data_IF_794255200810
#
_entry.id   IF_794255200810
#
_cell.length_a   1.000
_cell.length_b   1.000
_cell.length_c   1.000
_cell.angle_alpha   90.00
_cell.angle_beta   90.00
_cell.angle_gamma   90.00
#
_symmetry.space_group_name_H-M   'P 1'
#
loop_
_entity.id
_entity.type
_entity.pdbx_description
1 polymer ?
#
# COMPACT_ATOMS: atom_id res chain seq x y z
N UNK A 1 -31.10 -14.59 -15.82
CA UNK A 1 -29.56 -14.69 -15.34
C UNK A 1 -28.77 -14.55 -16.31
N UNK A 2 -27.86 -13.66 -16.58
CA UNK A 2 -27.15 -13.81 -17.79
C UNK A 2 -25.93 -14.81 -17.32
N UNK A 3 -25.62 -15.66 -18.56
CA UNK A 3 -24.43 -16.59 -18.38
C UNK A 3 -23.31 -15.72 -17.92
N UNK A 4 -22.76 -16.22 -17.10
CA UNK A 4 -21.54 -15.25 -16.91
C UNK A 4 -20.06 -15.80 -18.39
N UNK A 5 -19.27 -14.57 -18.61
CA UNK A 5 -18.81 -15.34 -19.64
C UNK A 5 -17.12 -15.72 -18.95
N UNK A 6 -16.81 -17.02 -19.96
CA UNK A 6 -15.46 -17.61 -19.39
C UNK A 6 -14.44 -16.69 -19.55
N UNK A 7 -14.53 -15.86 -19.92
CA UNK A 7 -13.50 -14.88 -20.23
C UNK A 7 -13.99 -13.55 -18.75
N UNK A 8 -14.84 -13.56 -17.97
CA UNK A 8 -15.13 -12.55 -17.33
C UNK A 8 -14.82 -13.81 -15.84
N UNK A 9 -14.97 -15.40 -15.85
CA UNK A 9 -15.16 -16.17 -14.65
C UNK A 9 -12.89 -16.20 -14.65
N UNK A 10 -12.96 -16.16 -15.43
CA UNK A 10 -10.84 -15.73 -15.88
C UNK A 10 -10.32 -14.56 -15.30
N UNK A 11 -11.02 -13.49 -15.63
CA UNK A 11 -10.53 -12.53 -15.20
C UNK A 11 -10.70 -11.54 -13.66
N UNK A 12 -11.87 -11.99 -13.16
CA UNK A 12 -12.25 -12.63 -11.77
C UNK A 12 -11.43 -13.46 -11.05
N UNK A 13 -11.19 -14.49 -11.19
CA UNK A 13 -10.49 -15.59 -10.69
C UNK A 13 -9.05 -15.01 -10.80
N UNK A 14 -8.60 -14.29 -11.67
CA UNK A 14 -7.13 -13.80 -11.66
C UNK A 14 -6.81 -12.24 -10.29
N UNK A 15 -8.05 -11.44 -10.71
CA UNK A 15 -7.90 -10.68 -10.03
C UNK A 15 -8.09 -11.05 -8.52
N UNK A 16 -8.66 -11.79 -8.23
CA UNK A 16 -9.22 -12.41 -6.66
C UNK A 16 -7.73 -13.16 -6.02
N UNK A 17 -6.85 -13.58 -6.57
CA UNK A 17 -6.00 -14.55 -6.67
C UNK A 17 -4.81 -13.43 -6.05
N UNK A 18 -4.69 -12.82 -7.26
CA UNK A 18 -3.39 -11.60 -6.89
C UNK A 18 -3.95 -10.91 -5.74
N UNK A 19 -4.88 -10.54 -5.45
CA UNK A 19 -5.50 -9.90 -4.08
C UNK A 19 -5.47 -10.92 -3.03
N UNK A 20 -5.33 -12.09 -2.78
CA UNK A 20 -5.44 -13.21 -2.16
C UNK A 20 -3.83 -13.29 -1.38
N UNK A 21 -2.93 -13.23 -3.25
CA UNK A 21 -1.68 -13.49 -2.75
C UNK A 21 -0.82 -12.09 -1.90
N UNK A 22 -1.44 -11.06 -2.38
CA UNK A 22 -1.14 -9.71 -1.69
C UNK A 22 -1.48 -9.57 -0.16
N UNK A 23 -2.84 -9.90 0.11
CA UNK A 23 -3.11 -10.51 1.34
C UNK A 23 -2.25 -11.08 2.51
N UNK A 24 -2.01 -12.73 1.73
CA UNK A 24 -1.07 -13.39 2.45
C UNK A 24 0.34 -13.00 2.34
N UNK A 25 1.04 -12.50 1.84
CA UNK A 25 2.01 -11.62 1.92
C UNK A 25 2.02 -11.04 3.40
N UNK A 26 0.88 -9.88 2.88
CA UNK A 26 1.24 -9.12 4.45
C UNK A 26 0.54 -9.65 5.97
N UNK A 27 -0.36 -10.96 5.85
CA UNK A 27 -0.28 -11.87 7.04
C UNK A 27 1.12 -12.48 7.00
N UNK A 28 1.38 -12.64 6.71
CA UNK A 28 3.09 -13.56 6.76
C UNK A 28 3.89 -12.48 7.17
N UNK A 29 4.19 -11.19 6.73
CA UNK A 29 4.96 -10.28 7.47
C UNK A 29 4.41 -10.15 8.81
N UNK A 30 3.08 -9.80 9.22
CA UNK A 30 2.45 -9.73 10.76
C UNK A 30 2.25 -11.26 11.03
N UNK A 31 2.79 -12.06 10.62
CA UNK A 31 2.98 -13.73 11.62
C UNK A 31 4.64 -13.42 11.96
N UNK A 32 5.43 -13.41 10.87
CA UNK A 32 6.79 -12.87 11.01
C UNK A 32 7.02 -12.04 12.72
N UNK A 33 6.34 -10.84 12.58
CA UNK A 33 6.15 -9.67 13.81
C UNK A 33 6.00 -10.39 14.77
N UNK A 34 4.77 -11.13 14.97
CA UNK A 34 4.09 -11.68 16.04
C UNK A 34 5.30 -12.63 16.56
N UNK A 35 6.36 -13.24 15.46
CA UNK A 35 7.26 -14.77 15.95
C UNK A 35 8.39 -13.68 16.63
N UNK A 36 8.73 -12.48 16.18
CA UNK A 36 9.57 -12.16 16.52
C UNK A 36 9.86 -11.12 18.13
N UNK A 37 8.17 -10.59 18.23
CA UNK A 37 8.19 -10.20 19.25
C UNK A 37 7.59 -11.28 20.62
N UNK A 38 7.18 -12.13 20.25
CA UNK A 38 6.38 -12.73 21.31
C UNK A 38 7.56 -13.54 21.91
N UNK A 39 8.97 -13.64 22.20
CA UNK A 39 9.77 -13.99 23.19
C UNK A 39 10.41 -13.36 24.18
N UNK A 40 10.20 -11.81 23.51
CA UNK A 40 10.24 -10.88 24.30
C UNK A 40 8.94 -10.15 25.55
N UNK A 41 8.12 -10.47 24.88
CA UNK A 41 6.82 -9.98 25.90
C UNK A 41 5.69 -11.12 26.44
N UNK A 42 5.68 -12.41 25.88
CA UNK A 42 4.85 -13.69 26.04
C UNK A 42 6.01 -14.50 25.99
N UNK A 43 6.77 -15.07 26.90
CA UNK A 43 7.31 -16.70 27.05
C UNK A 43 6.91 -17.51 26.93
N UNK A 44 5.73 -17.56 27.94
CA UNK A 44 4.69 -18.53 27.86
C UNK A 44 4.23 -19.21 26.48
N UNK A 45 3.98 -18.44 24.95
CA UNK A 45 3.65 -18.62 23.93
C UNK A 45 4.55 -19.55 23.40
N UNK A 46 6.05 -19.90 23.64
CA UNK A 46 7.01 -21.19 23.58
C UNK A 46 6.35 -22.10 24.05
N UNK A 47 6.33 -22.06 25.21
CA UNK A 47 5.64 -23.27 25.78
C UNK A 47 4.63 -23.95 25.69
N UNK A 48 3.83 -23.59 24.87
CA UNK A 48 2.97 -24.19 24.54
C UNK A 48 2.73 -25.04 23.58
N UNK A 49 2.40 -26.22 22.85
CA UNK A 49 2.04 -27.32 22.33
C UNK A 49 2.38 -27.10 20.80
N UNK A 50 3.48 -27.25 19.69
CA UNK A 50 3.48 -27.40 18.42
C UNK A 50 2.41 -27.18 17.83
N UNK A 51 1.29 -27.79 18.17
CA UNK A 51 0.33 -27.24 17.27
C UNK A 51 -0.60 -25.95 16.89
N UNK A 52 -0.85 -25.26 18.65
CA UNK A 52 -0.79 -24.44 18.82
C UNK A 52 0.10 -22.95 18.42
N UNK A 53 1.62 -23.37 18.00
CA UNK A 53 2.62 -22.45 17.38
C UNK A 53 2.27 -22.39 16.29
N UNK A 54 2.06 -23.43 15.61
CA UNK A 54 1.94 -23.63 13.82
C UNK A 54 0.42 -22.92 13.85
N UNK A 55 -0.64 -23.26 14.52
CA UNK A 55 -1.71 -22.23 14.51
C UNK A 55 -1.59 -20.55 14.51
N UNK A 56 -1.01 -20.06 15.51
CA UNK A 56 -0.57 -18.93 15.74
C UNK A 56 0.40 -18.05 14.33
N UNK A 57 0.82 -18.80 13.50
CA UNK A 57 1.84 -18.76 12.52
C UNK A 57 0.47 -18.75 11.42
N UNK A 58 -0.24 -19.54 11.20
CA UNK A 58 -0.90 -19.79 10.24
C UNK A 58 -2.31 -19.08 9.92
N UNK A 59 -2.80 -18.71 11.16
CA UNK A 59 -4.20 -17.65 11.30
C UNK A 59 -3.75 -16.40 10.21
N UNK A 60 -2.69 -15.88 10.93
CA UNK A 60 -2.98 -14.33 10.09
C UNK A 60 -2.53 -14.09 8.68
N UNK A 61 -1.47 -14.63 8.25
CA UNK A 61 -1.98 -14.92 6.83
C UNK A 61 -2.85 -15.36 5.95
N UNK A 62 -3.84 -16.79 6.50
CA UNK A 62 -5.39 -17.01 5.89
C UNK A 62 -6.31 -16.26 6.21
N UNK A 63 -6.36 -15.05 7.33
CA UNK A 63 -6.92 -14.53 7.43
C UNK A 63 -7.16 -13.34 6.61
N UNK A 64 -5.61 -12.89 6.24
CA UNK A 64 -5.09 -11.62 5.42
C UNK A 64 -5.40 -11.82 4.19
N UNK A 65 -5.55 -13.07 3.80
CA UNK A 65 -5.62 -13.36 2.32
C UNK A 65 -7.31 -13.37 1.98
N UNK A 66 -7.76 -14.01 2.71
CA UNK A 66 -9.23 -14.24 2.52
C UNK A 66 -9.69 -12.73 2.29
N UNK A 67 -9.72 -12.06 3.22
CA UNK A 67 -9.99 -10.37 3.29
C UNK A 67 -9.84 -9.73 1.95
N UNK A 68 -8.43 -9.90 1.95
CA UNK A 68 -8.22 -8.78 0.46
C UNK A 68 -8.22 -9.33 -0.87
N UNK A 69 -8.93 -10.67 -0.95
CA UNK A 69 -9.32 -11.91 -1.84
C UNK A 69 -10.77 -11.41 -1.71
N UNK A 70 -11.72 -11.35 -1.12
CA UNK A 70 -13.13 -10.48 -1.16
C UNK A 70 -12.80 -8.82 -1.73
N UNK A 71 -12.27 -8.33 -0.96
CA UNK A 71 -12.30 -6.81 -1.52
C UNK A 71 -11.66 -6.66 -2.78
N UNK A 72 -10.56 -7.16 -3.56
CA UNK A 72 -10.57 -7.67 -4.41
C UNK A 72 -11.74 -7.76 -6.04
N UNK A 73 -12.47 -8.93 -5.08
CA UNK A 73 -13.71 -9.42 -5.67
C UNK A 73 -14.63 -8.38 -6.03
N UNK A 74 -14.96 -7.46 -4.92
CA UNK A 74 -16.15 -6.68 -4.89
C UNK A 74 -15.04 -5.27 -5.80
N UNK A 75 -14.26 -5.06 -5.79
CA UNK A 75 -13.55 -3.93 -6.38
C UNK A 75 -13.95 -4.05 -7.95
N UNK A 76 -13.61 -5.56 -8.40
CA UNK A 76 -13.93 -6.19 -9.87
C UNK A 76 -15.37 -5.93 -9.96
N UNK A 77 -16.39 -6.49 -9.45
CA UNK A 77 -17.93 -6.53 -9.60
C UNK A 77 -18.02 -5.17 -9.76
N UNK A 78 -17.24 -3.83 -8.96
CA UNK A 78 -17.62 -2.32 -9.21
C UNK A 78 -16.96 -1.77 -10.59
N UNK A 79 -16.40 -1.95 -10.53
CA UNK A 79 -15.33 -1.93 -12.58
C UNK A 79 -16.07 -2.48 -13.44
N UNK A 80 -16.31 -3.82 -13.07
CA UNK A 80 -17.12 -4.30 -13.92
C UNK A 80 -18.57 -4.13 -14.69
N UNK A 81 -19.12 -3.74 -13.54
CA UNK A 81 -20.94 -3.10 -13.25
C UNK A 81 -21.07 -1.47 -13.92
N UNK A 82 -19.76 -1.00 -13.57
CA UNK A 82 -20.01 1.15 -13.91
C UNK A 82 -20.29 1.08 -14.86
N UNK A 83 -20.62 2.64 -14.56
CA UNK A 83 -21.00 2.99 -15.68
C UNK A 83 -20.64 2.97 -16.98
N UNK A 84 -20.63 3.15 -18.82
CA UNK A 84 -20.20 3.55 -19.29
C UNK A 84 -18.93 4.16 -19.90
N UNK A 85 -19.35 5.76 -18.74
CA UNK A 85 -18.70 6.57 -18.95
C UNK A 85 -17.44 6.18 -17.90
N UNK A 86 -17.17 5.97 -16.77
CA UNK A 86 -16.29 5.58 -15.54
C UNK A 86 -15.41 4.20 -16.29
N UNK A 87 -15.79 3.12 -17.33
CA UNK A 87 -15.45 2.19 -17.86
C UNK A 87 -14.05 2.89 -18.70
N UNK A 88 -15.13 3.87 -19.94
CA UNK A 88 -14.05 4.86 -20.84
C UNK A 88 -12.80 5.55 -20.02
N UNK A 89 -13.07 5.54 -18.85
CA UNK A 89 -12.29 6.69 -18.18
C UNK A 89 -11.14 5.53 -17.56
N UNK A 90 -11.54 4.88 -17.44
CA UNK A 90 -10.54 3.61 -16.53
C UNK A 90 -9.40 2.93 -17.84
N UNK A 91 -10.05 2.88 -19.11
CA UNK A 91 -9.31 2.60 -20.55
C UNK A 91 -8.53 3.49 -20.37
N UNK A 92 -9.09 4.73 -20.62
CA UNK A 92 -8.03 6.24 -21.02
C UNK A 92 -7.00 6.26 -19.94
N UNK A 93 -7.18 5.51 -18.85
CA UNK A 93 -6.24 5.94 -17.81
C UNK A 93 -4.95 4.73 -17.85
N UNK A 94 -5.54 3.73 -18.22
CA UNK A 94 -4.55 2.43 -18.79
C UNK A 94 -4.10 2.43 -19.78
N UNK A 95 -4.70 3.40 -20.59
CA UNK A 95 -3.75 3.52 -21.95
C UNK A 95 -2.56 4.44 -21.93
N UNK A 96 -2.80 5.35 -21.23
CA UNK A 96 -2.02 6.32 -20.45
C UNK A 96 -0.79 6.39 -19.74
N UNK A 97 -0.94 5.23 -19.04
CA UNK A 97 -0.18 4.42 -17.82
C UNK A 97 0.73 3.62 -18.81
N UNK A 98 0.09 2.46 -19.58
CA UNK A 98 0.70 1.37 -20.75
C UNK A 98 2.00 2.81 -21.27
N UNK A 99 1.75 3.53 -21.84
CA UNK A 99 2.23 5.07 -22.55
C UNK A 99 3.70 5.24 -21.30
N UNK A 100 3.64 5.29 -20.03
CA UNK A 100 4.09 5.42 -19.14
C UNK A 100 5.88 4.94 -19.34
N UNK A 101 6.88 5.40 -19.31
CA UNK A 101 8.34 4.85 -18.92
C UNK A 101 7.64 3.62 -17.64
N UNK A 102 8.91 3.32 -16.98
CA UNK A 102 9.13 2.18 -16.46
C UNK A 102 9.33 3.08 -15.38
N UNK A 103 10.25 4.57 -15.21
CA UNK A 103 10.81 5.48 -14.37
C UNK A 103 8.98 5.93 -13.84
N UNK A 104 8.81 6.87 -14.72
CA UNK A 104 7.50 7.43 -14.37
C UNK A 104 6.18 6.75 -13.70
N UNK A 105 5.97 5.48 -14.19
CA UNK A 105 5.32 4.15 -13.49
C UNK A 105 5.62 4.43 -12.06
N UNK A 106 6.59 3.95 -11.62
CA UNK A 106 7.14 4.11 -9.92
C UNK A 106 6.86 5.26 -9.21
N UNK A 107 7.41 6.61 -9.97
CA UNK A 107 7.05 7.68 -9.21
C UNK A 107 5.72 8.04 -9.44
N UNK A 108 5.06 7.62 -10.41
CA UNK A 108 3.25 8.08 -10.05
C UNK A 108 2.43 7.26 -9.13
N UNK A 109 3.34 5.95 -8.59
CA UNK A 109 2.74 4.94 -7.96
C UNK A 109 3.19 5.21 -6.89
N UNK A 110 4.47 5.79 -6.92
CA UNK A 110 4.95 6.03 -5.24
C UNK A 110 3.88 7.89 -4.45
N UNK A 111 3.34 8.60 -5.60
CA UNK A 111 2.86 9.76 -5.36
C UNK A 111 1.47 9.24 -5.09
N UNK A 112 0.82 8.85 -5.73
CA UNK A 112 -0.30 7.88 -5.76
C UNK A 112 -0.79 7.85 -4.07
N UNK A 113 0.19 6.96 -3.16
CA UNK A 113 0.40 7.14 -1.93
C UNK A 113 1.00 7.13 -1.24
N UNK A 114 1.31 8.85 -1.32
CA UNK A 114 2.94 9.58 -0.75
C UNK A 114 2.41 9.67 0.59
N UNK A 115 0.98 10.14 1.36
CA UNK A 115 1.00 10.64 2.83
C UNK A 115 0.98 9.37 3.15
N UNK A 116 -0.08 7.50 3.14
CA UNK A 116 0.13 6.50 3.03
C UNK A 116 1.94 6.00 3.71
N UNK A 117 2.79 6.62 2.58
CA UNK A 117 4.32 6.12 2.61
C UNK A 117 4.84 6.88 3.65
N UNK A 118 4.81 8.16 3.80
CA UNK A 118 5.26 9.08 4.41
C UNK A 118 5.34 8.73 5.79
N UNK A 119 3.85 8.68 6.21
CA UNK A 119 3.68 7.70 7.63
C UNK A 119 4.06 6.77 8.25
N UNK A 120 4.36 5.71 6.99
CA UNK A 120 4.90 4.39 7.23
C UNK A 120 6.24 4.28 7.43
N UNK A 121 7.31 5.39 6.47
CA UNK A 121 8.52 5.61 6.77
C UNK A 121 8.47 6.35 8.01
N UNK A 122 8.19 6.61 8.74
CA UNK A 122 8.11 7.56 10.26
C UNK A 122 8.08 7.03 10.78
N UNK A 123 6.76 6.42 10.91
CA UNK A 123 6.72 5.31 12.11
C UNK A 123 8.04 4.19 11.97
N UNK A 124 7.92 3.23 10.67
CA UNK A 124 8.95 2.78 10.62
C UNK A 124 10.89 3.27 11.10
N UNK A 125 11.01 4.43 10.78
CA UNK A 125 12.06 5.57 11.65
C UNK A 125 12.09 5.12 12.81
N UNK A 126 10.97 5.66 13.58
CA UNK A 126 11.05 5.85 14.68
C UNK A 126 11.11 4.10 16.09
N UNK A 127 10.36 3.52 14.82
CA UNK A 127 10.57 1.81 15.55
C UNK A 127 11.87 1.07 15.21
N UNK A 128 13.00 1.81 13.88
CA UNK A 128 13.98 1.29 13.70
C UNK A 128 15.22 1.62 14.06
N UNK A 129 14.99 3.28 14.86
CA UNK A 129 15.89 4.07 15.72
C UNK A 129 15.59 3.59 17.27
N UNK A 130 14.54 2.77 17.95
CA UNK A 130 14.26 2.28 19.27
C UNK A 130 15.07 0.63 19.28
N UNK A 131 14.80 0.20 17.68
CA UNK A 131 15.08 -1.52 17.99
C UNK A 131 16.63 -1.08 17.76
N UNK A 132 17.36 -0.31 17.20
CA UNK A 132 18.55 -0.30 17.27
C UNK A 132 19.56 0.19 18.37
N UNK A 133 19.16 1.12 18.99
CA UNK A 133 19.79 1.48 20.19
C UNK A 133 19.37 0.38 21.60
N UNK A 134 18.41 -0.32 21.70
CA UNK A 134 17.99 -1.20 22.56
C UNK A 134 18.75 -2.40 22.51
N UNK A 135 19.50 -2.56 21.27
CA UNK A 135 20.58 -3.97 20.91
C UNK A 135 21.61 -3.78 21.85
N UNK A 136 21.93 -2.43 22.37
CA UNK A 136 23.20 -1.97 23.72
C UNK A 136 22.66 -1.96 24.80
N UNK A 137 23.44 -3.27 25.73
CA UNK A 137 23.27 -3.49 26.80
C UNK A 137 24.07 -2.99 27.66
N UNK A 138 24.86 -1.95 27.36
CA UNK A 138 25.82 -0.92 28.36
C UNK A 138 25.66 0.89 28.62
N UNK A 139 23.89 0.80 27.86
CA UNK A 139 23.39 2.16 27.74
C UNK A 139 22.31 1.97 29.06
N UNK A 140 22.30 3.14 29.82
CA UNK A 140 20.68 3.61 31.06
C UNK A 140 19.71 3.70 29.97
N UNK A 141 18.35 3.25 30.44
CA UNK A 141 17.13 3.20 29.92
C UNK A 141 16.82 4.58 29.69
N UNK A 142 17.74 5.39 30.07
CA UNK A 142 17.70 7.35 30.08
C UNK A 142 18.19 7.50 28.94
N UNK A 143 19.55 7.28 28.92
CA UNK A 143 20.47 7.66 27.65
C UNK A 143 19.99 6.73 26.30
N UNK A 144 19.21 5.77 26.45
CA UNK A 144 19.24 5.21 25.21
C UNK A 144 17.33 5.96 25.03
N UNK A 145 16.84 6.29 25.54
CA UNK A 145 15.85 7.25 25.04
C UNK A 145 16.07 8.70 24.54
N UNK A 146 17.11 8.81 25.17
CA UNK A 146 17.76 10.45 24.78
C UNK A 146 18.53 9.85 23.18
N UNK A 147 19.34 9.26 22.91
CA UNK A 147 19.97 8.76 21.75
C UNK A 147 18.75 8.29 20.28
N UNK A 148 17.76 7.30 20.67
CA UNK A 148 16.86 6.98 19.86
C UNK A 148 15.76 7.82 19.78
N UNK A 149 15.89 9.09 20.45
CA UNK A 149 14.66 10.16 19.98
C UNK A 149 15.95 11.09 18.24
N UNK A 150 17.57 11.48 18.68
CA UNK A 150 18.02 11.53 18.01
C UNK A 150 18.76 11.20 16.74
N UNK A 151 18.31 9.86 16.57
CA UNK A 151 18.37 8.99 15.55
C UNK A 151 17.03 9.18 14.47
N UNK A 152 16.06 9.49 15.30
CA UNK A 152 14.72 9.41 14.90
C UNK A 152 14.60 11.05 14.26
N UNK A 153 15.15 11.94 14.96
CA UNK A 153 14.81 13.27 13.48
C UNK A 153 15.27 13.41 12.93
N UNK A 154 17.09 12.49 12.74
CA UNK A 154 17.81 12.76 11.92
C UNK A 154 17.20 11.55 10.81
N UNK A 155 16.75 10.82 10.49
CA UNK A 155 15.65 10.06 9.79
C UNK A 155 14.72 10.62 9.27
N UNK A 156 14.03 11.72 10.18
CA UNK A 156 12.88 12.44 9.54
C UNK A 156 13.19 13.25 9.23
N UNK A 157 14.64 13.81 9.21
CA UNK A 157 15.33 14.83 8.64
C UNK A 157 15.44 14.26 6.73
N UNK A 158 16.27 13.17 6.58
CA UNK A 158 16.25 12.96 5.70
C UNK A 158 14.97 12.23 4.41
N UNK A 159 14.04 11.78 5.37
CA UNK A 159 13.13 11.52 4.71
C UNK A 159 12.18 12.34 4.27
N UNK A 160 12.19 13.96 4.92
CA UNK A 160 11.67 15.25 4.35
C UNK A 160 12.69 15.65 2.92
N UNK A 161 13.66 15.42 2.96
CA UNK A 161 14.43 15.62 2.09
C UNK A 161 14.54 14.63 0.71
N UNK A 162 14.24 13.83 1.03
CA UNK A 162 13.74 12.56 -0.09
C UNK A 162 12.61 12.76 -0.37
N UNK A 163 11.62 13.24 0.20
CA UNK A 163 10.53 13.66 -0.01
C UNK A 163 9.81 14.51 -1.51
N UNK A 164 10.90 15.80 -0.32
CA UNK A 164 11.03 16.82 -1.47
C UNK A 164 11.99 16.84 -2.99
N UNK A 165 12.75 15.72 -2.80
CA UNK A 165 13.12 15.33 -3.78
C UNK A 165 12.99 14.94 -5.04
N UNK A 166 11.96 13.80 -4.25
CA UNK A 166 11.07 12.89 -5.37
C UNK A 166 9.52 14.22 -5.42
N UNK A 167 9.23 15.10 -4.90
CA UNK A 167 8.51 15.77 -5.25
C UNK A 167 8.85 16.85 -6.50
N UNK A 168 9.72 17.01 -6.57
CA UNK A 168 10.26 17.80 -7.47
C UNK A 168 11.06 17.22 -8.89
N UNK A 169 11.13 15.82 -8.35
CA UNK A 169 11.16 15.21 -9.50
C UNK A 169 10.40 14.61 -10.16
N UNK A 170 8.91 14.51 -9.43
CA UNK A 170 7.42 14.51 -9.84
C UNK A 170 7.22 16.01 -11.04
N UNK A 171 7.12 16.85 -10.28
CA UNK A 171 7.08 18.29 -11.15
C UNK A 171 7.78 18.48 -12.19
N UNK A 172 9.06 17.97 -12.28
CA UNK A 172 9.74 18.33 -13.64
C UNK A 172 9.02 17.61 -14.69
N UNK A 173 8.61 16.35 -14.37
CA UNK A 173 8.06 14.88 -15.07
C UNK A 173 6.73 15.51 -15.51
N UNK A 174 5.99 16.08 -14.66
CA UNK A 174 4.80 16.92 -14.92
C UNK A 174 4.61 18.07 -15.82
N UNK A 175 5.85 18.88 -15.72
CA UNK A 175 6.32 19.49 -16.89
C UNK A 175 5.94 19.26 -18.27
N UNK A 176 6.82 18.03 -18.15
CA UNK A 176 7.18 17.62 -19.49
C UNK A 176 6.08 16.46 -19.92
N UNK A 177 5.31 15.95 -19.42
CA UNK A 177 3.99 15.30 -20.08
C UNK A 177 3.03 16.19 -19.48
N UNK A 178 2.51 17.45 -20.27
CA UNK A 178 1.57 18.00 -19.44
C UNK A 178 0.41 16.76 -19.42
N UNK A 179 -0.03 17.01 -17.62
CA UNK A 179 -1.06 16.66 -17.30
C UNK A 179 -2.42 17.05 -17.33
N UNK A 180 -3.40 16.65 -18.70
CA UNK A 180 -4.22 17.17 -19.01
C UNK A 180 -5.48 16.55 -17.76
N UNK A 181 -5.26 17.13 -16.33
CA UNK A 181 -6.25 16.93 -15.68
C UNK A 181 -7.94 16.94 -16.02
N UNK A 182 -8.49 16.60 -16.42
CA UNK A 182 -9.84 16.60 -16.52
C UNK A 182 -10.36 16.80 -14.76
N UNK A 183 -10.43 17.55 -14.10
CA UNK A 183 -11.19 17.92 -12.85
C UNK A 183 -12.87 17.87 -13.10
N UNK A 184 -13.54 16.82 -12.60
CA UNK A 184 -14.99 16.70 -12.39
C UNK A 184 -15.76 17.69 -12.77
N UNK A 185 -15.07 19.11 -12.35
CA UNK A 185 -15.98 20.52 -12.46
C UNK A 185 -15.62 20.48 -13.72
N UNK A 186 -14.06 19.95 -14.58
CA UNK A 186 -15.10 20.73 -16.33
C UNK A 186 -16.15 19.73 -16.87
N UNK A 187 -15.95 18.02 -16.57
CA UNK A 187 -17.39 17.46 -16.82
C UNK A 187 -18.74 17.87 -16.54
N UNK A 188 -18.59 18.79 -15.32
CA UNK A 188 -19.70 19.00 -14.98
C UNK A 188 -20.28 20.28 -15.56
N UNK A 189 -19.44 21.24 -16.12
CA UNK A 189 -19.51 22.04 -16.76
C UNK A 189 -19.56 21.66 -18.42
N UNK A 190 -19.17 20.96 -19.36
CA UNK A 190 -18.89 20.05 -20.39
C UNK A 190 -20.53 19.32 -20.40
N UNK A 191 -21.32 18.93 -19.24
CA UNK A 191 -22.40 18.19 -19.07
C UNK A 191 -23.62 19.64 -19.23
N UNK A 192 -22.99 20.59 -18.42
CA UNK A 192 -23.79 21.56 -18.21
C UNK A 192 -24.15 22.54 -19.77
N UNK A 193 -22.98 22.28 -20.59
CA UNK A 193 -23.14 23.12 -21.51
C UNK A 193 -23.66 22.29 -22.75
N UNK A 194 -23.23 21.00 -22.68
CA UNK A 194 -24.36 20.43 -23.96
C UNK A 194 -25.95 19.91 -23.52
N UNK A 195 -26.03 20.73 -22.77
CA UNK A 195 -27.58 20.50 -22.28
C UNK A 195 -27.97 21.48 -22.56
N UNK A 196 -27.32 22.77 -22.74
CA UNK A 196 -27.89 24.27 -23.16
C UNK A 196 -27.81 24.18 -24.82
N UNK A 197 -27.51 23.17 -25.57
CA UNK A 197 -27.47 23.16 -27.05
C UNK A 197 -28.58 22.34 -27.47
#
# INVERSE_FOLDING_TARGET
MKLVSEEEIRAHTRTTLMGGIKGMALGTAMSLGIYALAPRYYPRLFSLPWSIRTAVFIIPPVFTASVNAELCSNEFDYDMYSSEASQKRILAEHRRWEALSPTEKIVETLSAKKYAIITGLWGASMWGSWVYVNRDPLLTKTQKFVTARMYAQFLTVGLLLASIGLSMYEENLNKKNKKVTHKAEDEALEEALSQQN
#
